data_IF_091004678516
#
_entry.id   IF_091004678516
#
_cell.length_a   1.000
_cell.length_b   1.000
_cell.length_c   1.000
_cell.angle_alpha   90.00
_cell.angle_beta   90.00
_cell.angle_gamma   90.00
#
_symmetry.space_group_name_H-M   'P 1'
#
loop_
_entity.id
_entity.type
_entity.pdbx_description
1 polymer ?
#
# COMPACT_ATOMS: atom_id res chain seq x y z
N UNK A 1 -75.97 -6.39 14.45
CA UNK A 1 -74.63 -6.75 14.58
C UNK A 1 -74.19 -6.66 13.07
N UNK A 2 -73.57 -5.16 12.42
CA UNK A 2 -72.93 -4.71 11.38
C UNK A 2 -71.77 -4.13 11.50
N UNK A 3 -70.80 -5.12 11.74
CA UNK A 3 -69.13 -4.83 11.74
C UNK A 3 -68.71 -4.80 10.46
N UNK A 4 -68.93 -3.38 9.81
CA UNK A 4 -68.22 -3.05 8.38
C UNK A 4 -66.87 -3.52 8.19
N UNK A 5 -66.43 -4.01 7.59
CA UNK A 5 -64.80 -3.93 7.48
C UNK A 5 -64.82 -3.37 6.48
N UNK A 6 -63.53 -2.18 7.28
CA UNK A 6 -62.99 -1.47 6.56
C UNK A 6 -61.44 -1.71 6.06
N UNK A 7 -61.44 -1.18 4.56
CA UNK A 7 -60.69 -1.94 3.52
C UNK A 7 -59.11 -1.44 4.11
N UNK A 8 -58.52 -2.39 4.40
CA UNK A 8 -57.01 -2.03 4.01
C UNK A 8 -56.38 -1.54 3.56
N UNK A 9 -55.76 0.07 3.33
CA UNK A 9 -55.50 0.98 2.68
C UNK A 9 -54.18 0.13 2.28
N UNK A 10 -53.81 -0.60 1.67
CA UNK A 10 -52.75 -1.06 1.40
C UNK A 10 -51.39 0.11 0.37
N UNK A 11 -50.94 1.09 1.57
CA UNK A 11 -50.14 2.13 0.55
C UNK A 11 -49.15 1.21 -0.82
N UNK A 12 -49.37 2.03 -1.98
CA UNK A 12 -49.52 2.14 -3.06
C UNK A 12 -48.10 1.32 -3.73
N UNK A 13 -46.74 2.01 -2.80
CA UNK A 13 -45.72 1.60 -2.75
C UNK A 13 -45.62 0.15 -2.58
N UNK A 14 -46.02 -0.42 -2.03
CA UNK A 14 -45.53 -1.50 -1.49
C UNK A 14 -46.33 -3.30 -2.11
N UNK A 15 -46.52 -2.71 -3.82
CA UNK A 15 -46.58 -4.72 -3.88
C UNK A 15 -45.63 -5.36 -3.47
N UNK A 16 -45.25 -6.71 -3.30
CA UNK A 16 -44.59 -7.98 -3.18
C UNK A 16 -43.85 -7.99 -4.39
N UNK A 17 -44.47 -7.81 -5.43
CA UNK A 17 -43.01 -7.77 -6.65
C UNK A 17 -42.30 -6.41 -6.63
N UNK A 18 -43.10 -5.92 -6.43
CA UNK A 18 -42.18 -3.98 -6.43
C UNK A 18 -41.13 -4.67 -5.15
N UNK A 19 -41.45 -5.55 -4.28
CA UNK A 19 -40.44 -5.08 -2.86
C UNK A 19 -39.47 -6.42 -3.44
N UNK A 20 -39.74 -7.34 -4.06
CA UNK A 20 -38.81 -8.37 -4.62
C UNK A 20 -37.55 -7.48 -5.54
N UNK A 21 -38.39 -7.07 -6.31
CA UNK A 21 -37.55 -6.05 -7.34
C UNK A 21 -36.97 -5.19 -7.01
N UNK A 22 -37.28 -4.69 -6.08
CA UNK A 22 -35.95 -3.68 -4.96
C UNK A 22 -35.00 -4.26 -4.14
N UNK A 23 -35.45 -5.60 -3.65
CA UNK A 23 -34.42 -7.04 -2.75
C UNK A 23 -32.95 -6.74 -4.07
N UNK A 24 -33.72 -6.92 -5.44
CA UNK A 24 -33.00 -7.83 -5.86
C UNK A 24 -31.69 -6.79 -6.79
N UNK A 25 -31.95 -5.55 -6.81
CA UNK A 25 -31.82 -4.16 -7.43
C UNK A 25 -30.47 -4.27 -5.87
N UNK A 26 -30.87 -4.42 -4.88
CA UNK A 26 -29.95 -3.91 -3.87
C UNK A 26 -28.75 -5.20 -3.90
N UNK A 27 -29.16 -6.11 -3.66
CA UNK A 27 -28.11 -7.43 -3.86
C UNK A 27 -27.21 -7.07 -5.40
N UNK A 28 -27.79 -7.04 -6.35
CA UNK A 28 -26.82 -6.66 -7.54
C UNK A 28 -26.16 -5.35 -7.40
N UNK A 29 -26.51 -3.91 -6.88
CA UNK A 29 -25.57 -3.29 -6.22
C UNK A 29 -24.62 -3.61 -4.88
N UNK A 30 -24.95 -4.65 -4.19
CA UNK A 30 -24.12 -5.60 -3.14
C UNK A 30 -22.80 -6.17 -3.71
N UNK A 31 -23.38 -6.61 -4.75
CA UNK A 31 -22.55 -7.41 -5.84
C UNK A 31 -21.13 -6.83 -5.69
N UNK A 32 -21.52 -5.98 -7.08
CA UNK A 32 -20.78 -4.21 -7.36
C UNK A 32 -19.89 -4.09 -6.75
N UNK A 33 -20.51 -3.26 -5.39
CA UNK A 33 -19.85 -3.06 -4.36
C UNK A 33 -18.83 -4.20 -3.55
N UNK A 34 -18.98 -5.41 -3.49
CA UNK A 34 -17.88 -6.30 -3.48
C UNK A 34 -16.60 -6.98 -4.13
N UNK A 35 -17.27 -6.67 -5.52
CA UNK A 35 -15.77 -6.35 -6.22
C UNK A 35 -15.25 -5.82 -5.92
N UNK A 36 -15.78 -3.88 -6.23
CA UNK A 36 -14.69 -2.69 -5.83
C UNK A 36 -13.98 -3.32 -4.50
N UNK A 37 -14.42 -3.61 -3.00
CA UNK A 37 -14.20 -4.04 -2.40
C UNK A 37 -12.75 -5.04 -2.13
N UNK A 38 -13.09 -5.89 -3.01
CA UNK A 38 -12.00 -6.83 -3.32
C UNK A 38 -10.71 -6.36 -4.15
N UNK A 39 -11.24 -5.49 -5.16
CA UNK A 39 -10.10 -4.95 -6.25
C UNK A 39 -9.29 -4.08 -5.39
N UNK A 40 -10.06 -3.39 -4.16
CA UNK A 40 -9.15 -2.35 -3.66
C UNK A 40 -8.35 -2.94 -2.51
N UNK A 41 -8.64 -4.40 -2.12
CA UNK A 41 -7.93 -5.06 -1.15
C UNK A 41 -7.04 -5.51 -1.55
N UNK A 42 -6.93 -6.12 -2.95
CA UNK A 42 -5.79 -6.98 -3.33
C UNK A 42 -4.88 -5.27 -3.82
N UNK A 43 -5.33 -4.59 -4.32
CA UNK A 43 -4.42 -3.03 -4.58
C UNK A 43 -3.76 -3.24 -3.41
N UNK A 44 -4.51 -2.69 -2.27
CA UNK A 44 -3.70 -2.45 -0.96
C UNK A 44 -2.79 -3.43 -0.60
N UNK A 45 -2.88 -4.69 -0.58
CA UNK A 45 -2.33 -5.91 -0.35
C UNK A 45 -0.82 -5.73 -1.07
N UNK A 46 -0.83 -5.62 -1.92
CA UNK A 46 0.24 -5.13 -3.43
C UNK A 46 0.89 -3.84 -3.20
N UNK A 47 0.30 -2.69 -2.64
CA UNK A 47 1.29 -1.35 -2.27
C UNK A 47 1.40 -1.71 -0.82
N UNK A 48 0.70 -2.49 0.20
CA UNK A 48 2.06 -2.73 1.25
C UNK A 48 3.38 -3.33 0.64
N UNK A 49 3.36 -4.57 0.26
CA UNK A 49 4.86 -5.39 -0.26
C UNK A 49 5.73 -4.29 -0.85
N UNK A 50 4.91 -3.54 -1.52
CA UNK A 50 5.71 -2.37 -2.38
C UNK A 50 6.52 -0.98 -1.39
N UNK A 51 5.52 -0.88 -0.36
CA UNK A 51 6.05 -0.16 0.41
C UNK A 51 7.46 -0.89 1.57
N UNK A 52 6.78 -1.95 1.77
CA UNK A 52 7.78 -2.73 2.99
C UNK A 52 8.92 -3.16 2.14
N UNK A 53 9.20 -3.69 0.91
CA UNK A 53 10.34 -3.68 0.23
C UNK A 53 10.90 -2.42 0.04
N UNK A 54 10.57 -1.11 -0.04
CA UNK A 54 10.59 0.75 -0.49
C UNK A 54 11.44 0.75 1.31
N UNK A 55 10.88 0.53 1.93
CA UNK A 55 11.63 0.73 3.46
C UNK A 55 13.34 -0.03 3.47
N UNK A 56 12.97 -1.18 3.22
CA UNK A 56 13.63 -2.45 3.41
C UNK A 56 15.62 -1.54 2.43
N UNK A 57 14.92 -1.39 0.94
CA UNK A 57 15.77 -0.69 0.18
C UNK A 57 16.10 0.77 0.82
N UNK A 58 15.32 1.62 1.41
CA UNK A 58 16.35 2.72 1.82
C UNK A 58 17.13 2.42 3.37
N UNK A 59 16.42 1.50 4.25
CA UNK A 59 17.63 1.27 5.38
C UNK A 59 19.14 0.44 5.02
N UNK A 60 18.93 -0.11 3.74
CA UNK A 60 20.40 -0.21 3.57
C UNK A 60 20.94 0.64 2.33
N UNK A 61 20.06 1.65 1.59
CA UNK A 61 20.77 2.62 1.00
C UNK A 61 21.77 3.47 2.12
N UNK A 62 20.81 3.83 2.86
CA UNK A 62 20.88 4.52 4.20
C UNK A 62 22.45 3.91 5.03
N UNK A 63 22.28 2.83 5.47
CA UNK A 63 23.60 2.72 5.57
C UNK A 63 25.01 2.53 4.86
N UNK A 64 24.35 2.36 3.34
CA UNK A 64 25.83 2.53 1.98
C UNK A 64 26.59 4.17 2.14
N UNK A 65 25.27 5.13 2.48
CA UNK A 65 25.33 6.28 2.76
C UNK A 65 26.47 6.85 3.74
N UNK A 66 26.32 5.82 5.03
CA UNK A 66 26.91 6.35 6.60
C UNK A 66 28.24 5.52 6.31
N UNK A 67 27.93 4.20 6.03
CA UNK A 67 29.77 3.58 5.57
C UNK A 67 30.64 4.51 5.03
N UNK A 68 29.77 5.10 3.86
CA UNK A 68 31.12 6.30 3.05
C UNK A 68 31.26 7.12 3.37
N UNK A 69 30.45 7.84 4.27
CA UNK A 69 30.36 9.15 5.12
C UNK A 69 31.63 9.01 6.49
N UNK A 70 31.54 7.75 6.64
CA UNK A 70 32.63 7.10 7.62
C UNK A 70 33.98 7.07 6.95
N UNK A 71 33.89 6.40 6.24
CA UNK A 71 35.53 5.69 5.26
C UNK A 71 35.90 7.25 4.86
N UNK A 72 34.65 8.25 4.24
CA UNK A 72 35.56 10.14 4.29
C UNK A 72 35.74 10.71 5.07
N UNK A 73 34.94 10.79 6.42
CA UNK A 73 35.54 11.21 7.55
C UNK A 73 36.81 10.79 8.58
N UNK A 74 37.32 9.97 8.37
CA UNK A 74 38.63 9.13 9.01
C UNK A 74 39.12 9.66 8.23
N UNK A 75 39.58 9.63 6.85
CA UNK A 75 40.32 10.67 5.69
C UNK A 75 40.84 12.15 6.11
N UNK A 76 39.28 12.71 5.81
CA UNK A 76 39.39 14.22 6.32
C UNK A 76 39.65 14.37 7.88
N UNK A 77 39.61 13.59 8.89
CA UNK A 77 39.81 13.18 9.91
C UNK A 77 41.53 13.07 9.84
N UNK A 78 42.41 12.27 9.35
CA UNK A 78 43.70 12.50 9.12
C UNK A 78 44.25 13.57 8.66
N UNK A 79 43.61 14.19 7.47
CA UNK A 79 44.13 15.59 6.47
C UNK A 79 44.14 16.83 7.71
N UNK A 80 42.41 16.91 8.68
CA UNK A 80 43.08 17.99 9.39
C UNK A 80 44.02 17.77 10.35
N UNK A 81 44.34 16.65 11.27
CA UNK A 81 45.58 15.74 12.21
C UNK A 81 46.97 16.45 11.60
N UNK A 82 47.06 15.97 10.25
CA UNK A 82 48.37 16.54 9.71
C UNK A 82 48.51 18.15 9.51
N UNK A 83 47.73 18.84 9.96
CA UNK A 83 47.80 20.45 9.83
C UNK A 83 47.70 21.05 8.90
N UNK A 84 47.39 20.28 7.64
CA UNK A 84 46.68 21.17 6.79
C UNK A 84 48.00 21.50 5.87
N UNK A 85 49.24 20.94 5.91
CA UNK A 85 49.98 21.05 4.86
C UNK A 85 49.39 19.55 3.84
N UNK A 86 48.74 20.04 3.21
CA UNK A 86 49.23 18.88 1.20
C UNK A 86 49.69 17.95 1.49
N UNK A 87 49.52 16.89 1.08
CA UNK A 87 51.18 16.04 1.31
C UNK A 87 51.50 16.08 -0.19
N UNK A 88 51.19 16.99 -1.20
CA UNK A 88 52.32 17.23 -2.12
C UNK A 88 53.09 18.10 -1.74
N UNK A 89 52.79 19.22 -1.03
CA UNK A 89 53.94 19.94 -0.78
C UNK A 89 54.88 19.70 0.02
N UNK A 90 54.01 18.38 1.40
CA UNK A 90 55.41 17.82 2.40
C UNK A 90 56.21 16.93 1.29
N UNK A 91 56.29 16.03 0.20
CA UNK A 91 56.71 16.08 -0.48
C UNK A 91 57.45 16.36 -1.21
N UNK A 92 57.03 17.76 -1.55
CA UNK A 92 57.95 18.90 -2.22
C UNK A 92 59.67 19.24 -1.63
N UNK A 93 58.96 19.21 0.17
CA UNK A 93 59.77 19.66 1.29
C UNK A 93 60.51 18.33 1.52
N UNK A 94 60.63 17.35 0.67
CA UNK A 94 61.33 15.81 1.57
C UNK A 94 62.69 15.88 1.04
N UNK A 95 63.33 15.56 2.43
CA UNK A 95 65.05 15.77 1.82
C UNK A 95 65.02 14.20 0.90
N UNK A 96 64.37 13.57 0.33
CA UNK A 96 64.87 12.68 0.05
C UNK A 96 63.79 12.65 -1.97
N UNK A 97 64.32 13.31 -2.66
CA UNK A 97 63.43 13.96 -3.98
C UNK A 97 63.59 12.15 -5.19
N UNK A 98 64.38 11.59 -4.89
CA UNK A 98 64.45 10.10 -5.60
C UNK A 98 63.29 8.87 -5.63
N UNK A 99 62.62 9.42 -4.15
CA UNK A 99 61.23 8.06 -3.82
C UNK A 99 60.20 9.29 -4.54
N UNK A 100 60.34 10.91 -4.65
CA UNK A 100 59.06 11.70 -5.02
C UNK A 100 58.26 11.08 -5.85
N UNK A 101 59.04 10.52 -7.08
CA UNK A 101 57.96 10.29 -8.03
C UNK A 101 56.68 9.00 -7.96
N UNK A 102 57.62 8.45 -7.23
CA UNK A 102 56.85 6.82 -6.38
C UNK A 102 55.92 7.44 -5.70
N UNK A 103 55.84 8.05 -4.67
CA UNK A 103 55.08 8.93 -3.10
C UNK A 103 54.29 9.39 -4.44
N UNK A 104 54.37 10.63 -5.40
CA UNK A 104 53.68 10.97 -6.01
C UNK A 104 52.56 10.53 -6.72
N UNK A 105 52.86 9.47 -7.18
CA UNK A 105 51.69 8.13 -8.01
C UNK A 105 51.00 7.47 -6.91
N UNK A 106 51.64 7.41 -5.70
CA UNK A 106 50.61 6.43 -4.95
C UNK A 106 49.63 7.59 -4.12
N UNK A 107 49.51 8.48 -3.75
CA UNK A 107 48.81 9.64 -3.65
C UNK A 107 47.50 10.46 -4.89
N UNK A 108 48.11 10.42 -5.97
CA UNK A 108 47.68 10.58 -7.32
C UNK A 108 46.22 9.10 -7.70
N UNK A 109 46.93 8.27 -7.06
CA UNK A 109 45.65 7.20 -6.97
C UNK A 109 44.65 6.77 -5.86
N UNK A 110 44.82 7.71 -4.61
CA UNK A 110 44.50 7.84 -3.50
C UNK A 110 43.71 9.31 -4.06
N UNK A 111 43.98 9.92 -4.30
CA UNK A 111 43.24 11.18 -4.89
C UNK A 111 41.75 10.63 -5.60
N UNK A 112 42.45 9.95 -6.98
CA UNK A 112 41.39 9.53 -7.60
C UNK A 112 40.15 8.39 -6.95
N UNK A 113 40.79 7.31 -6.16
CA UNK A 113 39.91 6.70 -5.55
C UNK A 113 38.71 7.74 -4.13
N UNK A 114 39.47 8.90 -4.18
CA UNK A 114 38.95 9.82 -2.70
C UNK A 114 37.58 10.38 -3.75
N UNK A 115 38.00 11.01 -5.25
CA UNK A 115 36.98 11.70 -5.94
C UNK A 115 35.86 10.68 -6.36
N UNK A 116 36.46 9.10 -6.72
CA UNK A 116 35.49 8.09 -7.54
C UNK A 116 34.31 8.12 -5.90
N UNK A 117 34.74 7.79 -4.85
CA UNK A 117 34.15 7.54 -3.85
C UNK A 117 33.21 8.42 -3.09
N UNK A 118 33.76 9.87 -3.46
CA UNK A 118 32.53 10.95 -3.02
C UNK A 118 31.40 11.14 -4.29
N UNK A 119 31.84 10.98 -5.65
CA UNK A 119 30.75 10.83 -6.49
C UNK A 119 29.88 9.54 -6.28
N UNK A 120 30.03 8.71 -5.78
CA UNK A 120 29.56 7.26 -5.46
C UNK A 120 28.51 7.89 -4.30
N UNK A 121 29.63 8.30 -3.51
CA UNK A 121 27.90 8.92 -2.05
C UNK A 121 27.28 9.65 -2.99
N UNK A 122 27.67 10.95 -3.35
CA UNK A 122 26.84 11.79 -4.15
C UNK A 122 25.49 11.12 -5.01
N UNK A 123 25.79 10.22 -5.52
CA UNK A 123 25.19 8.87 -6.61
C UNK A 123 24.11 8.34 -5.59
N UNK A 124 24.36 7.76 -4.58
CA UNK A 124 23.90 6.67 -3.36
C UNK A 124 23.11 7.75 -2.29
N UNK A 125 23.19 9.19 -2.31
CA UNK A 125 22.28 10.13 -1.49
C UNK A 125 21.47 10.57 -2.51
N UNK A 126 21.31 10.51 -4.01
CA UNK A 126 20.17 11.27 -5.05
C UNK A 126 19.33 9.96 -5.04
N UNK A 127 19.92 8.49 -5.23
CA UNK A 127 19.04 7.05 -5.45
C UNK A 127 18.23 6.85 -4.01
N UNK A 128 18.87 7.21 -2.78
CA UNK A 128 18.12 7.15 -1.71
C UNK A 128 16.98 8.08 -1.57
N UNK A 129 17.21 9.69 -2.22
CA UNK A 129 16.12 10.50 -2.00
C UNK A 129 15.18 10.26 -2.72
N UNK A 130 15.52 9.79 -4.17
CA UNK A 130 14.69 9.23 -4.90
C UNK A 130 13.41 7.75 -4.56
N UNK A 131 14.29 7.10 -4.14
CA UNK A 131 13.27 5.79 -3.41
C UNK A 131 12.28 6.63 -2.09
N UNK A 132 12.76 7.43 -1.36
CA UNK A 132 11.85 7.48 -0.35
C UNK A 132 10.68 8.27 -0.71
N UNK A 133 11.09 8.78 -1.98
CA UNK A 133 9.85 10.01 -2.54
C UNK A 133 9.13 8.97 -3.10
N UNK A 134 9.21 8.00 -3.93
CA UNK A 134 8.25 6.78 -4.77
C UNK A 134 8.03 6.18 -3.25
N UNK A 135 8.84 5.80 -2.01
CA UNK A 135 7.74 5.36 -1.01
C UNK A 135 7.01 6.46 -0.37
N UNK A 136 7.12 7.21 0.17
CA UNK A 136 5.88 8.16 0.67
C UNK A 136 4.56 8.11 -0.81
N UNK A 137 5.01 8.47 -1.83
CA UNK A 137 3.56 7.69 -2.81
C UNK A 137 3.30 6.63 -2.90
N UNK A 138 3.83 5.35 -2.51
CA UNK A 138 3.32 4.27 -2.66
C UNK A 138 2.55 4.38 -0.78
N UNK A 139 3.07 4.91 -0.19
CA UNK A 139 2.15 4.76 1.20
C UNK A 139 1.45 5.78 1.18
N UNK A 140 0.84 6.70 0.31
CA UNK A 140 -0.54 7.90 0.26
C UNK A 140 -1.60 6.92 -0.23
N UNK A 141 -0.70 6.03 -1.48
CA UNK A 141 -1.81 5.40 -2.17
C UNK A 141 -2.52 4.11 -1.57
N UNK A 142 -1.35 3.63 -0.78
CA UNK A 142 -1.71 2.03 0.16
C UNK A 142 -3.23 2.64 1.17
N UNK A 143 -2.56 4.35 1.61
CA UNK A 143 -3.96 4.61 2.55
C UNK A 143 -5.30 5.28 1.90
N UNK A 144 -4.74 5.30 1.07
CA UNK A 144 -6.35 5.82 -0.25
C UNK A 144 -7.13 4.61 -0.83
N UNK A 145 -6.54 3.12 -1.00
CA UNK A 145 -6.74 2.04 -1.49
C UNK A 145 -7.42 1.45 -0.02
N UNK A 146 -6.79 1.54 1.46
CA UNK A 146 -7.42 0.99 2.88
C UNK A 146 -8.75 2.02 3.00
N UNK A 147 -8.60 3.59 2.00
CA UNK A 147 -10.12 3.88 2.87
C UNK A 147 -11.19 3.58 1.95
N UNK A 148 -10.85 3.32 0.61
CA UNK A 148 -11.62 2.69 -0.60
C UNK A 148 -12.18 1.32 0.12
N UNK A 149 -11.14 0.69 0.80
CA UNK A 149 -11.80 -0.81 0.80
C UNK A 149 -12.94 -0.80 2.42
N UNK A 150 -12.26 0.59 2.66
CA UNK A 150 -13.56 0.72 4.59
C UNK A 150 -14.51 1.20 4.12
N UNK A 151 -14.69 2.30 2.53
CA UNK A 151 -15.91 2.73 2.24
C UNK A 151 -17.03 1.73 1.29
N UNK A 152 -16.08 0.86 0.78
CA UNK A 152 -17.15 -0.34 -0.02
C UNK A 152 -17.68 -1.41 0.97
N UNK A 153 -17.06 -2.06 1.87
CA UNK A 153 -17.38 -2.67 2.95
C UNK A 153 -18.64 -2.33 3.66
N UNK A 154 -18.81 -0.74 4.26
CA UNK A 154 -19.94 -0.16 4.58
C UNK A 154 -21.08 -0.06 3.76
N UNK A 155 -20.64 0.17 2.04
CA UNK A 155 -21.47 0.06 0.91
C UNK A 155 -22.36 -0.99 1.12
N UNK A 156 -21.38 -2.37 1.02
CA UNK A 156 -22.48 -3.49 0.92
C UNK A 156 -22.76 -4.26 2.22
N UNK A 157 -22.42 -3.85 3.49
CA UNK A 157 -23.50 -4.30 4.91
C UNK A 157 -24.71 -3.42 4.61
N UNK A 158 -24.70 -1.99 4.32
CA UNK A 158 -25.78 -0.95 3.90
C UNK A 158 -26.50 -2.08 3.25
N UNK A 159 -26.14 -2.07 2.28
CA UNK A 159 -27.50 -3.21 0.81
C UNK A 159 -27.75 -3.83 1.55
N UNK A 160 -27.04 -4.99 1.87
CA UNK A 160 -27.79 -6.07 2.47
C UNK A 160 -28.31 -6.08 3.65
N UNK A 161 -28.12 -5.04 4.55
CA UNK A 161 -29.13 -4.73 5.34
C UNK A 161 -30.47 -3.99 4.84
N UNK A 162 -30.60 -3.27 4.28
CA UNK A 162 -31.40 -2.79 3.60
C UNK A 162 -31.93 -3.85 2.89
N UNK A 163 -31.58 -4.68 2.16
CA UNK A 163 -32.27 -5.37 1.43
C UNK A 163 -32.63 -6.59 2.42
N UNK A 164 -32.17 -6.69 3.63
CA UNK A 164 -33.30 -7.79 4.82
C UNK A 164 -34.46 -7.32 5.18
N UNK A 165 -33.80 -6.26 5.61
CA UNK A 165 -35.26 -5.01 5.73
C UNK A 165 -36.49 -5.10 5.03
N UNK A 166 -36.34 -5.25 3.72
CA UNK A 166 -37.70 -5.50 2.96
C UNK A 166 -38.05 -6.42 3.04
N UNK A 167 -37.39 -7.74 2.83
CA UNK A 167 -37.65 -9.07 2.85
C UNK A 167 -38.07 -9.50 4.24
N UNK A 168 -38.04 -8.57 5.46
CA UNK A 168 -38.55 -9.16 6.40
C UNK A 168 -40.12 -8.17 6.72
N UNK A 169 -40.24 -7.67 5.65
CA UNK A 169 -41.30 -6.63 6.12
C UNK A 169 -42.48 -7.34 4.79
N UNK A 170 -42.09 -8.15 4.02
CA UNK A 170 -42.81 -8.90 3.13
C UNK A 170 -44.01 -10.05 4.02
N UNK A 171 -44.96 -10.02 3.85
CA UNK A 171 -45.94 -11.20 3.90
C UNK A 171 -45.12 -12.78 4.57
N UNK A 172 -46.00 -13.44 5.55
CA UNK A 172 -44.95 -14.85 5.22
C UNK A 172 -44.97 -15.80 4.12
N UNK A 173 -46.39 -15.66 3.53
CA UNK A 173 -46.57 -16.18 2.07
C UNK A 173 -45.79 -16.09 1.17
N UNK A 174 -45.21 -14.75 0.97
CA UNK A 174 -44.10 -14.01 0.14
C UNK A 174 -42.66 -14.05 0.61
N UNK A 175 -42.46 -14.23 1.84
CA UNK A 175 -41.31 -14.65 2.47
C UNK A 175 -40.61 -15.85 1.74
N UNK A 176 -41.59 -16.77 2.18
CA UNK A 176 -41.40 -18.61 1.46
C UNK A 176 -41.39 -18.55 0.14
N UNK A 177 -42.12 -17.73 -0.64
CA UNK A 177 -41.86 -18.25 -2.00
C UNK A 177 -40.41 -17.28 -2.39
N UNK A 178 -40.10 -16.09 -2.06
CA UNK A 178 -38.55 -15.39 -1.85
C UNK A 178 -37.59 -16.19 -1.65
N UNK A 179 -37.84 -17.01 -0.42
CA UNK A 179 -37.03 -17.72 -0.18
C UNK A 179 -36.11 -18.91 -0.75
N UNK A 180 -37.81 -19.64 -1.59
CA UNK A 180 -37.60 -21.03 -2.13
C UNK A 180 -37.05 -20.24 -4.08
N UNK A 181 -37.41 -19.21 -4.31
CA UNK A 181 -36.63 -18.96 -5.60
C UNK A 181 -35.30 -18.55 -5.31
N UNK A 182 -34.86 -17.73 -4.52
CA UNK A 182 -33.32 -16.80 -4.01
C UNK A 182 -32.61 -18.94 -3.98
N UNK A 183 -32.82 -19.85 -3.25
CA UNK A 183 -32.12 -21.05 -3.38
C UNK A 183 -32.32 -21.91 -4.24
N UNK A 184 -32.86 -21.30 -5.67
CA UNK A 184 -32.99 -22.22 -7.08
C UNK A 184 -32.17 -21.46 -7.85
N UNK A 185 -31.66 -20.04 -7.10
CA UNK A 185 -30.70 -18.91 -7.94
C UNK A 185 -29.70 -18.84 -7.22
N UNK A 186 -29.29 -20.03 -6.75
CA UNK A 186 -27.31 -19.35 -6.30
C UNK A 186 -26.94 -18.45 -5.12
N UNK A 187 -28.00 -17.72 -4.91
CA UNK A 187 -28.34 -16.13 -4.31
C UNK A 187 -27.53 -16.95 -2.64
N UNK A 188 -28.16 -17.66 -2.18
CA UNK A 188 -27.75 -18.12 -0.88
C UNK A 188 -26.37 -17.81 -0.15
N UNK A 189 -25.23 -17.89 -1.17
CA UNK A 189 -23.85 -18.08 -1.29
C UNK A 189 -23.01 -16.80 -1.48
N UNK A 190 -23.28 -15.61 -0.98
CA UNK A 190 -22.88 -14.56 -1.36
C UNK A 190 -22.68 -14.27 0.15
N UNK A 191 -21.00 -14.45 0.27
CA UNK A 191 -20.19 -14.01 1.93
C UNK A 191 -20.10 -12.43 1.94
N UNK A 192 -20.85 -12.29 3.05
CA UNK A 192 -20.41 -11.05 3.37
C UNK A 192 -18.99 -10.42 3.73
N UNK A 193 -18.96 -9.26 3.41
CA UNK A 193 -17.48 -8.64 3.35
C UNK A 193 -16.12 -9.73 5.02
N UNK A 194 -17.01 -10.01 5.99
CA UNK A 194 -16.40 -10.97 7.09
C UNK A 194 -16.12 -11.91 7.03
N UNK A 195 -16.30 -13.10 6.18
CA UNK A 195 -16.68 -14.17 5.41
C UNK A 195 -15.71 -14.38 4.56
N UNK A 196 -15.20 -13.25 3.89
CA UNK A 196 -13.61 -13.31 3.17
C UNK A 196 -12.92 -13.40 4.48
N UNK A 197 -12.55 -15.47 4.73
CA UNK A 197 -10.95 -15.71 5.46
C UNK A 197 -10.23 -14.87 4.43
N UNK A 198 -9.16 -14.55 5.01
CA UNK A 198 -7.46 -13.96 4.16
C UNK A 198 -7.62 -15.19 2.94
N UNK A 199 -7.11 -15.45 1.96
CA UNK A 199 -6.67 -16.09 1.22
C UNK A 199 -5.36 -16.82 1.79
N UNK A 200 -5.58 -17.94 2.79
CA UNK A 200 -4.40 -17.86 3.12
C UNK A 200 -3.29 -18.90 1.62
N UNK A 201 -2.48 -18.66 2.21
CA UNK A 201 -1.38 -19.16 1.30
C UNK A 201 -1.44 -20.34 1.30
N UNK A 202 -1.41 -21.17 -0.14
CA UNK A 202 -1.11 -22.54 -0.31
C UNK A 202 -0.98 -22.07 -1.98
N UNK A 203 0.12 -21.95 -2.60
CA UNK A 203 0.27 -22.06 -3.76
C UNK A 203 2.05 -22.41 -3.22
N UNK A 204 2.20 -23.90 -3.39
CA UNK A 204 3.68 -24.49 -3.17
C UNK A 204 4.77 -23.82 -4.38
#
# INVERSE_FOLDING_TARGET
AALGAAPASADPHLTPDATRARVDRLFEQAEKATELYNKAGERAGELRALVDQAQDRAARGQERVNRMRGALGSLAGAQYRSGGIDPGLALLLSSHPDEYLEKASVLDRVAEHQSGTLLELRQAQRGLAQERLESARDLAELERSRAAVARHKRTVERKLVEARRLVNALPDADRVSYDRASRSSDRAGMPGPSGAAPASGRAA
#
